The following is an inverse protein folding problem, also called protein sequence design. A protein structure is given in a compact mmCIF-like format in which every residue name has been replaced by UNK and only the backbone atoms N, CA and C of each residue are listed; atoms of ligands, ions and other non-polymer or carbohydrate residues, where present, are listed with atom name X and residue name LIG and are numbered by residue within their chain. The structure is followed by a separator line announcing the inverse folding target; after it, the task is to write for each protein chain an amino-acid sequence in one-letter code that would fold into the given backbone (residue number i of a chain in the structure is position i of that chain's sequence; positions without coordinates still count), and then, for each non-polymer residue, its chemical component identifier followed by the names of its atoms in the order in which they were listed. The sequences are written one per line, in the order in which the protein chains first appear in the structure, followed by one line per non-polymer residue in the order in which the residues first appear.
data_IF_659920888560
#
_entry.id   IF_659920888560
#
_cell.length_a   1.000
_cell.length_b   1.000
_cell.length_c   1.000
_cell.angle_alpha   90.00
_cell.angle_beta   90.00
_cell.angle_gamma   90.00
#
_symmetry.space_group_name_H-M   'P 1'
#
loop_
_entity.id
_entity.type
_entity.pdbx_description
1 polymer ?
#
# COMPACT_ATOMS: atom_id res chain seq x y z
N UNK A 1 -10.34 -7.79 -3.48
CA UNK A 1 -8.80 -7.89 -3.93
C UNK A 1 -8.47 -7.45 -2.81
N UNK A 2 -7.66 -8.50 -2.12
CA UNK A 2 -6.61 -8.62 -1.14
C UNK A 2 -5.60 -7.44 -1.05
N UNK A 3 -4.51 -7.34 -0.61
CA UNK A 3 -3.40 -6.96 0.19
C UNK A 3 -2.31 -6.89 -0.71
N UNK A 4 -2.51 -8.57 -0.52
CA UNK A 4 -1.02 -9.84 -0.99
C UNK A 4 -1.49 -9.63 -2.64
N UNK A 5 -2.75 -9.74 -2.85
CA UNK A 5 -3.11 -9.80 -4.29
C UNK A 5 -2.45 -9.02 -5.51
N UNK A 6 -2.34 -7.61 -4.87
CA UNK A 6 -1.28 -6.49 -4.76
C UNK A 6 0.06 -6.51 -5.32
N UNK A 7 0.07 -6.61 -3.82
CA UNK A 7 1.47 -6.75 -3.94
C UNK A 7 2.59 -8.13 -4.43
N UNK A 8 1.69 -9.41 -4.98
CA UNK A 8 2.05 -10.16 -5.79
C UNK A 8 2.12 -10.01 -7.15
N UNK A 9 0.92 -9.12 -7.89
CA UNK A 9 1.24 -8.73 -8.84
C UNK A 9 2.10 -7.52 -9.35
N UNK A 10 2.26 -6.70 -8.03
CA UNK A 10 3.88 -5.77 -8.07
C UNK A 10 5.11 -6.80 -8.40
N UNK A 11 5.13 -7.36 -7.62
CA UNK A 11 6.47 -8.24 -7.48
C UNK A 11 6.68 -9.16 -8.75
N UNK A 12 5.50 -9.54 -9.22
CA UNK A 12 5.61 -10.41 -10.93
C UNK A 12 6.03 -9.04 -11.48
N UNK A 13 5.37 -8.10 -11.52
CA UNK A 13 5.57 -7.10 -12.65
C UNK A 13 6.71 -6.18 -12.37
N UNK A 14 7.72 -6.77 -12.06
CA UNK A 14 9.07 -6.52 -11.03
C UNK A 14 8.80 -4.46 -10.62
N UNK A 15 8.29 -4.26 -10.13
CA UNK A 15 7.91 -3.09 -9.69
C UNK A 15 8.42 -2.56 -8.24
N UNK A 16 9.03 -1.94 -8.29
CA UNK A 16 10.15 -0.83 -7.16
C UNK A 16 8.92 -0.39 -6.09
N UNK A 17 7.64 -0.19 -6.78
CA UNK A 17 6.54 0.34 -5.74
C UNK A 17 5.25 0.12 -5.93
N UNK A 18 4.48 0.06 -4.99
CA UNK A 18 2.90 -0.26 -5.11
C UNK A 18 2.53 0.99 -4.25
N UNK A 19 1.67 2.10 -5.15
CA UNK A 19 1.07 3.34 -4.41
C UNK A 19 -0.27 2.80 -4.65
N UNK A 20 -0.67 3.20 -3.24
CA UNK A 20 -2.43 3.54 -2.99
C UNK A 20 -2.65 4.63 -2.73
N UNK A 21 -3.70 5.19 -3.39
CA UNK A 21 -4.73 6.06 -2.71
C UNK A 21 -5.46 6.71 -3.05
N UNK A 22 -6.45 6.81 -2.01
CA UNK A 22 -7.89 7.06 -2.33
C UNK A 22 -8.22 7.85 -3.27
N UNK A 23 -9.27 7.24 -3.65
CA UNK A 23 -10.00 8.17 -5.15
C UNK A 23 -9.23 8.11 -6.39
N UNK A 24 -8.46 6.68 -6.02
CA UNK A 24 -7.44 6.73 -7.56
C UNK A 24 -7.79 5.02 -7.87
N UNK A 25 -7.09 4.04 -8.89
CA UNK A 25 -7.08 3.19 -9.23
C UNK A 25 -5.43 2.31 -7.97
N UNK A 26 -5.32 1.88 -7.58
CA UNK A 26 -3.71 1.02 -7.42
C UNK A 26 -2.89 0.98 -8.41
N UNK A 27 -1.83 1.97 -7.80
CA UNK A 27 -0.42 2.66 -9.37
C UNK A 27 0.66 1.51 -8.76
N UNK A 28 1.66 1.12 -9.77
CA UNK A 28 3.15 0.38 -9.43
C UNK A 28 3.97 1.05 -10.44
N UNK A 29 5.37 1.43 -9.79
CA UNK A 29 6.01 2.09 -10.24
C UNK A 29 7.37 0.90 -11.11
N UNK A 30 7.32 1.26 -12.21
CA UNK A 30 7.95 0.33 -13.23
C UNK A 30 9.12 0.65 -13.90
N UNK A 31 10.30 0.55 -13.99
CA UNK A 31 11.30 1.66 -14.64
C UNK A 31 11.37 2.96 -14.52
N UNK A 32 10.91 3.26 -12.90
CA UNK A 32 10.91 4.95 -13.04
C UNK A 32 9.79 5.34 -13.39
N UNK A 33 8.55 4.45 -13.89
CA UNK A 33 7.50 5.35 -14.49
C UNK A 33 5.92 5.13 -13.09
N UNK A 34 5.48 5.58 -12.92
CA UNK A 34 4.40 5.50 -11.98
C UNK A 34 2.77 4.90 -13.07
N UNK A 35 2.65 3.54 -13.14
CA UNK A 35 1.41 3.35 -14.53
C UNK A 35 0.49 2.54 -13.21
N UNK A 36 -1.18 2.78 -13.47
CA UNK A 36 -2.11 2.44 -13.01
C UNK A 36 -2.50 1.19 -13.32
N UNK A 37 -2.77 0.04 -12.62
CA UNK A 37 -3.00 -1.13 -12.78
C UNK A 37 -4.90 -1.03 -12.97
N UNK A 38 -5.21 -1.83 -13.91
CA UNK A 38 -6.74 -1.84 -14.98
C UNK A 38 -7.35 -2.03 -13.94
N UNK A 39 -7.57 -1.64 -12.26
CA UNK A 39 -8.54 -2.12 -11.43
C UNK A 39 -9.75 -0.49 -11.08
N UNK A 40 -11.11 -0.52 -10.95
CA UNK A 40 -11.60 0.55 -10.19
C UNK A 40 -10.77 1.54 -9.22
N UNK A 41 -11.21 2.66 -9.24
CA UNK A 41 -10.55 3.33 -8.08
C UNK A 41 -10.68 3.03 -6.89
N UNK A 42 -10.13 3.17 -5.65
CA UNK A 42 -10.08 2.53 -4.45
C UNK A 42 -10.64 3.91 -3.42
N UNK A 43 -12.31 3.93 -2.86
CA UNK A 43 -12.50 4.72 -1.85
C UNK A 43 -11.43 4.72 -0.53
N UNK A 44 -11.81 5.87 0.34
CA UNK A 44 -10.49 5.98 1.89
C UNK A 44 -10.88 4.71 2.46
N UNK A 45 -12.40 3.99 2.29
CA UNK A 45 -12.65 2.84 3.40
C UNK A 45 -12.07 1.86 3.08
N UNK A 46 -11.80 1.21 1.74
CA UNK A 46 -11.18 0.36 1.07
C UNK A 46 -9.80 0.57 1.18
N UNK A 47 -9.11 1.18 1.06
CA UNK A 47 -7.63 1.73 1.66
C UNK A 47 -7.47 1.77 2.71
N UNK A 48 -8.19 2.47 3.54
CA UNK A 48 -7.89 2.06 5.03
C UNK A 48 -8.25 0.52 5.61
N UNK A 49 -9.03 -0.17 5.31
CA UNK A 49 -9.23 -1.40 5.35
C UNK A 49 -7.35 -1.90 4.34
N UNK A 50 -7.37 -2.05 3.93
CA UNK A 50 -6.21 -2.56 3.37
C UNK A 50 -5.05 -2.64 4.08
N UNK A 51 -5.03 -1.35 4.28
CA UNK A 51 -3.51 -0.89 4.87
C UNK A 51 -3.58 -1.51 6.69
N UNK A 52 -4.94 -1.06 7.27
CA UNK A 52 -5.09 -1.61 8.70
C UNK A 52 -5.08 -3.31 8.87
N UNK A 53 -5.21 -3.63 8.04
CA UNK A 53 -5.22 -5.13 8.31
C UNK A 53 -3.56 -6.21 8.20
N UNK A 54 -3.16 -5.28 7.54
CA UNK A 54 -1.39 -5.62 7.94
C UNK A 54 -0.26 -4.84 9.01
N UNK A 55 -1.60 -3.95 10.06
CA UNK A 55 -0.62 -3.30 10.94
C UNK A 55 -0.90 -3.89 12.02
N UNK A 56 0.20 -4.07 12.90
CA UNK A 56 0.20 -4.68 13.88
C UNK A 56 -0.81 -3.51 15.27
N UNK A 57 -1.64 -3.84 16.12
CA UNK A 57 -2.00 -2.71 17.26
C UNK A 57 -1.09 -1.66 17.46
N UNK A 58 0.01 -1.63 17.94
CA UNK A 58 1.39 -0.06 17.86
C UNK A 58 1.07 0.91 16.68
N UNK A 59 1.18 -0.28 15.48
CA UNK A 59 1.19 0.88 14.07
C UNK A 59 -0.02 1.93 14.01
N UNK A 60 -1.31 0.82 14.48
CA UNK A 60 -2.67 1.45 13.96
C UNK A 60 -2.69 2.74 15.02
N UNK A 61 -2.30 2.32 16.43
CA UNK A 61 -2.06 3.65 17.22
C UNK A 61 -1.17 4.69 16.80
N UNK A 62 -0.08 4.19 16.43
CA UNK A 62 0.74 5.33 15.90
C UNK A 62 0.35 6.00 14.88
N UNK A 63 -0.15 5.61 13.86
CA UNK A 63 -1.10 6.02 12.41
C UNK A 63 -2.05 6.72 12.89
N UNK A 64 -2.91 6.43 14.20
CA UNK A 64 -4.31 7.35 14.44
C UNK A 64 -3.37 8.73 15.00
N UNK A 65 -2.77 8.42 16.03
CA UNK A 65 -2.07 9.37 16.66
C UNK A 65 -1.55 11.01 15.75
N UNK A 66 -0.45 10.18 14.35
CA UNK A 66 -0.01 10.76 14.35
C UNK A 66 -0.11 10.97 12.34
N UNK A 67 -1.37 10.22 11.97
CA UNK A 67 -1.56 10.57 11.13
C UNK A 67 -0.65 9.83 9.92
N UNK A 68 0.55 9.05 10.37
CA UNK A 68 1.13 8.17 9.46
C UNK A 68 2.32 6.97 10.48
N UNK A 69 2.79 6.03 9.54
CA UNK A 69 3.27 5.02 10.14
C UNK A 69 4.33 4.90 9.12
N UNK A 70 5.72 4.28 9.48
CA UNK A 70 6.24 3.44 8.99
C UNK A 70 6.89 1.72 9.73
N UNK A 71 6.87 1.03 8.58
CA UNK A 71 7.20 -0.28 8.91
C UNK A 71 7.21 -1.05 8.17
N UNK A 72 7.55 -2.29 8.48
CA UNK A 72 8.13 -3.65 7.13
C UNK A 72 6.61 -4.27 7.20
N UNK A 73 6.65 -5.08 6.31
CA UNK A 73 5.67 -5.85 6.13
C UNK A 73 6.14 -7.42 5.24
N UNK A 74 5.97 -8.56 5.38
CA UNK A 74 6.41 -9.92 4.71
C UNK A 74 5.24 -10.66 4.27
N UNK A 75 5.52 -10.78 3.06
CA UNK A 75 4.47 -12.08 2.46
C UNK A 75 5.71 -13.57 2.64
N UNK A 76 5.60 -14.34 2.95
CA UNK A 76 6.57 -15.29 3.28
C UNK A 76 6.78 -16.25 1.80
N UNK A 77 7.67 -16.30 1.20
CA UNK A 77 7.92 -16.73 0.06
C UNK A 77 7.42 -16.57 -1.59
N UNK A 78 7.69 -14.64 -1.39
CA UNK A 78 6.97 -13.55 -1.92
C UNK A 78 7.99 -12.56 -2.01
N UNK A 79 8.06 -11.39 -0.94
CA UNK A 79 9.49 -10.92 -0.66
C UNK A 79 8.68 -9.95 0.72
N UNK A 80 9.91 -8.85 1.06
CA UNK A 80 9.22 -8.14 2.05
C UNK A 80 9.44 -6.63 1.58
N UNK A 81 8.69 -5.98 2.45
CA UNK A 81 8.41 -4.55 1.69
C UNK A 81 8.64 -3.84 2.83
N UNK A 82 8.94 -2.28 2.76
CA UNK A 82 8.51 -0.99 3.09
C UNK A 82 7.58 -0.44 3.25
N UNK A 83 6.90 -0.30 4.18
CA UNK A 83 5.61 0.57 3.93
C UNK A 83 5.36 1.76 4.67
N UNK A 84 4.94 2.86 4.39
CA UNK A 84 4.48 3.81 4.51
C UNK A 84 3.44 3.94 4.50
N UNK A 85 2.52 4.14 5.80
CA UNK A 85 0.85 5.21 5.87
C UNK A 85 0.53 6.08 6.14
N UNK A 86 -0.03 6.89 5.31
CA UNK A 86 -0.58 8.11 5.72
C UNK A 86 -1.63 8.66 4.99
N UNK A 87 -2.24 9.77 5.55
CA UNK A 87 -3.61 10.53 5.13
C UNK A 87 -2.54 11.51 4.30
N UNK A 88 -3.98 11.95 3.03
CA UNK A 88 -3.70 12.95 2.24
C UNK A 88 -5.46 13.51 1.72
N UNK A 89 -4.85 14.34 1.31
CA UNK A 89 -6.98 15.37 0.89
C UNK A 89 -7.94 14.56 0.67
N UNK A 90 -7.41 13.29 0.00
CA UNK A 90 -8.95 12.36 -0.37
C UNK A 90 -9.06 11.26 0.74
N UNK A 91 -8.15 11.18 1.36
CA UNK A 91 -8.28 10.46 2.51
C UNK A 91 -6.71 9.45 2.78
N UNK A 92 -7.18 7.96 3.31
CA UNK A 92 -5.62 7.44 3.24
C UNK A 92 -5.08 7.01 2.17
N UNK A 93 -3.71 6.46 2.06
CA UNK A 93 -2.75 6.40 1.23
C UNK A 93 -1.86 5.50 1.87
N UNK A 94 -1.24 4.89 1.17
CA UNK A 94 0.42 4.00 1.63
C UNK A 94 0.99 3.63 -0.23
N UNK A 95 2.53 3.76 0.53
CA UNK A 95 3.59 3.20 -0.44
C UNK A 95 4.04 1.71 0.09
N UNK A 96 4.47 1.19 -1.03
CA UNK A 96 5.03 -0.18 -0.48
C UNK A 96 6.10 -0.18 -1.64
N UNK A 97 7.27 -0.13 -0.65
CA UNK A 97 8.76 -0.71 -1.78
C UNK A 97 8.97 -1.94 -1.21
N UNK A 98 9.52 -2.73 -2.08
CA UNK A 98 9.97 -3.90 -2.33
C UNK A 98 11.27 -4.09 -2.08
N UNK A 99 11.40 -5.01 -1.25
CA UNK A 99 13.21 -4.79 -0.43
C UNK A 99 13.91 -6.05 -0.76
#
# INVERSE_FOLDING_TARGET
MDIAELLAFSVKNKASDLHLSAGLPPMIRVDGDVRRINIPALDHKQIHSLIYDIMSDKQRRDYEEFLEVDFSFEIPGLARFRVNAFNQNRGSGAVFRTI
#
